data_IF_671241205026
#
_entry.id   IF_671241205026
#
_cell.length_a   1.000
_cell.length_b   1.000
_cell.length_c   1.000
_cell.angle_alpha   90.00
_cell.angle_beta   90.00
_cell.angle_gamma   90.00
#
_symmetry.space_group_name_H-M   'P 1'
#
loop_
_entity.id
_entity.type
_entity.pdbx_description
1 polymer ?
#
# COMPACT_ATOMS: atom_id res chain seq x y z
N UNK A 1 13.32 0.72 -2.88
CA UNK A 1 12.35 0.08 -2.46
C UNK A 1 11.20 0.09 -1.22
N UNK A 2 10.11 0.39 -1.73
CA UNK A 2 8.97 0.19 0.02
C UNK A 2 9.24 -1.14 0.82
N UNK A 3 9.90 -1.42 1.56
CA UNK A 3 9.92 -3.00 2.35
C UNK A 3 8.28 -2.90 3.00
N UNK A 4 7.61 -4.22 2.50
CA UNK A 4 6.42 -4.47 3.43
C UNK A 4 6.88 -4.74 4.59
N UNK A 5 6.11 -4.36 5.83
CA UNK A 5 6.60 -4.62 7.10
C UNK A 5 5.35 -5.53 7.53
N UNK A 6 4.11 -5.56 7.37
CA UNK A 6 3.23 -6.42 7.68
C UNK A 6 2.02 -6.79 6.38
N UNK A 7 1.47 -7.90 6.20
CA UNK A 7 0.61 -8.85 5.52
C UNK A 7 -0.13 -9.50 5.85
N UNK A 8 -1.38 -9.07 5.91
CA UNK A 8 -2.75 -10.10 6.97
C UNK A 8 -3.94 -10.12 5.56
N UNK A 9 -4.22 -11.59 5.52
CA UNK A 9 -5.08 -11.76 4.87
C UNK A 9 -6.13 -11.38 5.82
N UNK A 10 -7.16 -10.90 4.56
CA UNK A 10 -9.00 -10.23 5.93
C UNK A 10 -9.36 -11.65 5.11
N UNK A 11 -9.04 -12.03 3.78
CA UNK A 11 -10.10 -13.00 3.04
C UNK A 11 -9.03 -13.41 1.90
N UNK A 12 -9.36 -14.32 1.12
CA UNK A 12 -9.10 -14.82 -0.52
C UNK A 12 -8.79 -14.09 -1.27
N UNK A 13 -9.81 -13.20 -1.25
CA UNK A 13 -9.43 -12.09 -2.00
C UNK A 13 -8.52 -10.37 -1.50
N UNK A 14 -8.98 -10.63 -0.03
CA UNK A 14 -8.48 -8.74 0.38
C UNK A 14 -7.38 -9.18 1.45
N UNK A 15 -5.98 -8.70 0.86
CA UNK A 15 -5.21 -8.46 1.48
C UNK A 15 -4.92 -6.99 2.07
N UNK A 16 -4.29 -6.68 3.64
CA UNK A 16 -3.78 -5.65 4.16
C UNK A 16 -2.86 -5.98 3.82
N UNK A 17 -1.81 -4.64 3.47
CA UNK A 17 -0.47 -4.72 3.67
C UNK A 17 0.11 -3.40 4.03
N UNK A 18 1.17 -3.40 5.69
CA UNK A 18 1.46 -2.11 5.91
C UNK A 18 2.76 -1.84 5.09
N UNK A 19 3.15 -0.46 4.57
CA UNK A 19 4.75 -0.75 3.76
C UNK A 19 5.13 0.82 4.30
N UNK A 20 6.55 0.40 4.52
CA UNK A 20 7.34 1.77 5.04
C UNK A 20 7.60 2.80 3.48
N UNK A 21 6.81 3.70 3.81
CA UNK A 21 6.92 5.01 3.30
C UNK A 21 6.90 6.12 3.86
N UNK A 22 7.78 6.91 4.42
CA UNK A 22 8.11 7.89 5.47
C UNK A 22 7.77 9.17 4.83
N UNK A 23 7.79 9.63 3.77
CA UNK A 23 7.30 10.68 3.15
C UNK A 23 6.17 10.65 2.23
N UNK A 24 5.42 9.49 1.91
CA UNK A 24 4.24 9.79 1.73
C UNK A 24 3.67 9.70 3.49
N UNK A 25 3.41 8.91 4.18
CA UNK A 25 3.02 8.88 5.39
C UNK A 25 2.54 10.38 5.81
N UNK A 26 3.73 11.15 5.81
CA UNK A 26 3.70 12.46 5.91
C UNK A 26 2.68 13.54 5.56
N UNK A 27 2.85 12.56 3.85
CA UNK A 27 2.16 13.96 2.87
C UNK A 27 0.90 13.33 2.73
N UNK A 28 0.20 12.31 2.53
CA UNK A 28 -0.77 11.97 2.28
C UNK A 28 -2.20 12.70 2.67
N UNK A 29 -2.96 12.71 2.47
CA UNK A 29 -4.54 13.13 2.82
C UNK A 29 -5.45 12.39 2.63
N UNK A 30 -6.71 12.59 3.03
CA UNK A 30 -7.89 11.62 2.16
C UNK A 30 -7.86 11.56 0.88
N UNK A 31 -8.14 10.55 0.29
CA UNK A 31 -8.45 10.70 -0.60
C UNK A 31 -7.69 10.35 -1.73
N UNK A 32 -6.22 10.63 -1.28
CA UNK A 32 -4.99 10.30 -1.75
C UNK A 32 -4.55 8.81 -2.43
N UNK A 33 -3.89 8.46 -3.25
CA UNK A 33 -3.97 7.04 -3.81
C UNK A 33 -2.26 7.16 -4.07
N UNK A 34 -1.32 5.93 -4.35
CA UNK A 34 -0.56 5.72 -4.68
C UNK A 34 -0.44 4.81 -6.03
N UNK A 35 0.63 5.39 -6.60
CA UNK A 35 1.17 4.12 -7.97
C UNK A 35 2.31 3.62 -7.13
N UNK A 36 1.50 1.82 -7.31
CA UNK A 36 2.38 0.65 -7.48
C UNK A 36 3.11 0.21 -8.64
N UNK A 37 4.36 -0.78 -8.48
CA UNK A 37 4.72 -1.16 -9.68
C UNK A 37 5.75 -2.56 -9.13
N UNK A 38 5.30 -3.35 -9.33
CA UNK A 38 6.08 -4.71 -8.72
C UNK A 38 6.94 -5.58 -9.85
N UNK A 39 8.66 -5.37 -9.74
CA UNK A 39 9.64 -5.53 -10.45
C UNK A 39 9.84 -4.45 -11.37
N UNK A 40 10.82 -4.88 -12.33
CA UNK A 40 10.96 -3.90 -13.59
C UNK A 40 10.05 -4.07 -14.75
N UNK A 41 9.35 -5.34 -14.77
CA UNK A 41 8.36 -5.54 -16.12
C UNK A 41 6.61 -5.55 -15.47
N UNK A 42 6.68 -4.84 -14.55
CA UNK A 42 4.85 -4.83 -13.64
C UNK A 42 4.79 -3.78 -14.40
N UNK A 43 3.55 -4.00 -14.30
CA UNK A 43 2.09 -2.36 -14.44
C UNK A 43 1.94 -1.60 -13.41
N UNK A 44 2.20 -0.32 -13.74
CA UNK A 44 1.96 0.81 -12.73
C UNK A 44 0.00 0.54 -12.42
N UNK A 45 -0.01 0.05 -10.90
CA UNK A 45 -1.43 0.14 -10.54
C UNK A 45 -1.59 1.27 -9.43
N UNK A 46 -3.04 2.19 -9.72
CA UNK A 46 -3.42 2.84 -8.46
C UNK A 46 -4.15 2.13 -7.08
N UNK A 47 -3.51 2.71 -5.98
CA UNK A 47 -4.25 1.89 -4.73
C UNK A 47 -4.27 3.21 -3.79
N UNK A 48 -5.49 3.11 -3.24
CA UNK A 48 -5.60 3.75 -2.19
C UNK A 48 -5.06 3.74 -1.21
N UNK A 49 -4.80 4.73 -0.41
CA UNK A 49 -3.87 4.87 0.88
C UNK A 49 -4.99 5.08 2.32
N UNK A 50 -5.55 3.66 2.71
CA UNK A 50 -6.31 2.96 3.87
C UNK A 50 -5.89 3.98 5.05
N UNK A 51 -4.87 3.91 5.55
CA UNK A 51 -4.76 4.39 6.83
C UNK A 51 -2.73 5.01 6.64
N UNK A 52 -2.31 5.78 7.84
CA UNK A 52 -0.86 6.06 7.84
C UNK A 52 -0.40 6.49 8.93
N UNK A 53 0.88 6.28 9.41
CA UNK A 53 1.26 5.81 10.85
C UNK A 53 3.01 6.83 10.29
N UNK A 54 2.00 8.32 11.11
CA UNK A 54 3.60 9.05 10.87
C UNK A 54 4.63 8.76 11.37
N UNK A 55 4.87 8.40 12.41
CA UNK A 55 5.71 8.38 13.45
C UNK A 55 6.58 6.73 13.37
N UNK A 56 5.64 6.01 12.51
CA UNK A 56 6.25 4.84 12.57
C UNK A 56 6.72 4.81 11.00
N UNK A 57 6.49 5.36 10.23
CA UNK A 57 6.81 6.19 8.91
C UNK A 57 6.16 4.88 7.67
N UNK A 58 4.91 4.48 8.02
CA UNK A 58 4.19 3.84 7.35
C UNK A 58 2.85 3.95 6.65
N UNK A 59 2.44 3.65 5.44
CA UNK A 59 1.18 3.22 4.93
C UNK A 59 0.43 2.12 5.16
N UNK A 60 -0.86 2.35 5.00
CA UNK A 60 -1.82 0.92 5.01
C UNK A 60 -2.43 0.69 3.23
N UNK A 61 -2.19 -0.16 3.04
CA UNK A 61 -2.76 -0.62 1.99
C UNK A 61 -3.81 -2.13 1.68
N UNK A 62 -5.35 -1.52 1.43
CA UNK A 62 -6.29 -2.90 1.40
C UNK A 62 -6.34 -3.24 -0.18
N UNK A 63 -6.16 -4.50 -0.13
CA UNK A 63 -5.92 -4.49 -1.82
C UNK A 63 -6.73 -5.71 -2.25
N UNK A 64 -7.78 -5.90 -3.16
CA UNK A 64 -8.42 -6.83 -3.30
C UNK A 64 -7.74 -7.59 -4.43
N UNK A 65 -7.74 -8.89 -4.84
CA UNK A 65 -7.20 -9.46 -5.92
C UNK A 65 -8.26 -9.81 -6.83
N UNK A 66 -8.73 -9.09 -7.77
CA UNK A 66 -9.26 -8.99 -8.67
C UNK A 66 -8.64 -9.55 -10.53
N UNK A 67 -7.18 -9.14 -10.52
CA UNK A 67 -6.73 -10.26 -11.80
C UNK A 67 -6.15 -11.71 -11.73
N UNK A 68 -6.04 -12.52 -12.82
CA UNK A 68 -5.50 -13.61 -12.45
C UNK A 68 -3.94 -14.18 -12.42
#
# INVERSE_FOLDING_TARGET
MSKIIEKEYFSEAVVRLVVEAPHIAKSRKAGHFVIVKTGEKGERIPLTIAAADVDKGTITLIIQKVGV
#
